data_IF_055153574069
#
_entry.id   IF_055153574069
#
_cell.length_a   1.000
_cell.length_b   1.000
_cell.length_c   1.000
_cell.angle_alpha   90.00
_cell.angle_beta   90.00
_cell.angle_gamma   90.00
#
_symmetry.space_group_name_H-M   'P 1'
#
loop_
_entity.id
_entity.type
_entity.pdbx_description
1 polymer ?
#
# COMPACT_ATOMS: atom_id res chain seq x y z
N UNK A 1 21.42 -3.24 11.27
CA UNK A 1 20.99 -2.12 11.27
C UNK A 1 18.83 -2.57 11.19
N UNK A 2 18.58 -2.07 12.53
CA UNK A 2 17.63 -1.96 12.66
C UNK A 2 16.36 -1.61 11.46
N UNK A 3 15.60 -2.01 10.50
CA UNK A 3 14.99 -1.06 9.91
C UNK A 3 13.94 -0.23 10.47
N UNK A 4 13.65 0.72 10.09
CA UNK A 4 12.61 1.79 10.49
C UNK A 4 11.29 1.10 10.28
N UNK A 5 10.43 0.70 10.94
CA UNK A 5 9.08 0.78 11.37
C UNK A 5 7.86 1.76 11.11
N UNK A 6 6.97 1.47 10.04
CA UNK A 6 6.29 2.68 9.84
C UNK A 6 4.94 2.04 10.20
N UNK A 7 3.78 2.70 10.54
CA UNK A 7 2.52 2.13 10.82
C UNK A 7 1.65 3.01 9.43
N UNK A 8 0.99 2.23 8.50
CA UNK A 8 -0.17 2.80 7.72
C UNK A 8 -1.58 2.51 8.13
N UNK A 9 -2.49 3.56 7.80
CA UNK A 9 -3.81 3.70 8.11
C UNK A 9 -4.62 3.88 6.67
N UNK A 10 -5.78 2.92 6.29
CA UNK A 10 -6.63 3.12 5.53
C UNK A 10 -7.77 4.03 5.92
N UNK A 11 -8.11 5.40 5.77
CA UNK A 11 -9.16 5.41 6.35
C UNK A 11 -10.36 5.69 5.40
N UNK A 12 -11.51 5.62 6.46
CA UNK A 12 -12.87 6.01 4.92
C UNK A 12 -12.85 7.64 4.95
N UNK A 13 -13.93 7.81 3.97
CA UNK A 13 -14.21 9.19 3.91
C UNK A 13 -14.79 10.13 5.04
N UNK A 14 -15.06 9.34 6.14
CA UNK A 14 -15.32 10.24 7.02
C UNK A 14 -14.39 10.23 8.21
N UNK A 15 -12.77 9.98 7.68
CA UNK A 15 -11.77 9.84 8.55
C UNK A 15 -11.55 8.46 9.40
N UNK A 16 -12.84 7.88 9.40
CA UNK A 16 -12.31 6.24 10.41
C UNK A 16 -11.52 5.48 10.16
N UNK A 17 -11.28 5.09 10.92
CA UNK A 17 -9.90 3.56 10.32
C UNK A 17 -10.41 2.93 10.19
N UNK A 18 -10.49 2.57 8.72
CA UNK A 18 -10.62 1.16 8.01
C UNK A 18 -9.63 -0.08 8.45
N UNK A 19 -8.49 0.15 8.10
CA UNK A 19 -7.44 -0.93 8.49
C UNK A 19 -6.05 -0.25 9.20
N UNK A 20 -5.39 -0.96 9.69
CA UNK A 20 -3.58 -0.65 10.02
C UNK A 20 -2.97 -1.64 9.55
N UNK A 21 -1.63 -1.73 9.78
CA UNK A 21 -0.49 -2.51 9.36
C UNK A 21 0.46 -1.63 9.64
N UNK A 22 1.38 -2.60 9.83
CA UNK A 22 3.18 -2.19 9.67
C UNK A 22 3.47 -2.88 8.78
N UNK A 23 4.80 -1.81 8.11
CA UNK A 23 5.69 -2.29 7.05
C UNK A 23 6.82 -1.55 7.98
N UNK A 24 7.79 -1.81 6.69
CA UNK A 24 8.96 -1.40 7.06
C UNK A 24 9.50 -0.38 5.97
N UNK A 25 10.15 0.82 6.62
CA UNK A 25 10.31 1.93 5.03
C UNK A 25 11.87 1.69 4.75
N UNK A 26 11.43 1.45 3.23
CA UNK A 26 12.61 0.83 2.32
C UNK A 26 13.29 2.22 1.84
N UNK A 27 12.52 3.30 1.50
CA UNK A 27 12.98 4.66 0.93
C UNK A 27 12.11 5.39 1.11
N UNK A 28 12.69 6.60 1.30
CA UNK A 28 11.92 8.14 1.36
C UNK A 28 12.48 9.44 0.65
N UNK A 29 12.15 9.52 -0.20
CA UNK A 29 12.51 10.50 -1.32
C UNK A 29 11.30 11.38 -1.77
N UNK A 30 10.84 12.06 -1.08
CA UNK A 30 9.65 13.07 -1.06
C UNK A 30 9.51 13.82 -2.08
N UNK A 31 8.23 13.48 -2.92
CA UNK A 31 7.16 12.72 -2.54
C UNK A 31 6.85 11.59 -2.43
N UNK A 32 7.73 10.68 -3.01
CA UNK A 32 7.47 9.15 -2.77
C UNK A 32 8.22 8.88 -1.27
N UNK A 33 7.43 7.26 -1.06
CA UNK A 33 7.84 6.58 0.14
C UNK A 33 7.23 5.43 -0.41
N UNK A 34 8.19 4.83 0.18
CA UNK A 34 8.19 3.31 -0.29
C UNK A 34 8.62 2.55 1.21
N UNK A 35 7.31 1.75 0.95
CA UNK A 35 7.47 0.33 2.20
C UNK A 35 7.39 -0.78 2.15
N UNK A 36 7.76 -1.82 2.69
CA UNK A 36 7.30 -3.59 2.48
C UNK A 36 6.99 -3.93 3.39
N UNK A 37 6.01 -5.04 3.42
CA UNK A 37 5.14 -5.37 4.35
C UNK A 37 5.17 -7.24 3.53
N UNK A 38 5.91 -7.62 4.69
CA UNK A 38 5.70 -9.30 4.80
C UNK A 38 4.02 -10.18 5.36
N UNK A 39 3.07 -10.47 4.38
CA UNK A 39 2.04 -10.83 4.64
C UNK A 39 1.98 -11.94 6.09
N UNK A 40 2.36 -11.56 7.24
CA UNK A 40 1.94 -12.91 7.93
C UNK A 40 0.75 -12.23 9.10
N UNK A 41 0.71 -11.37 8.83
CA UNK A 41 -0.73 -10.68 9.75
C UNK A 41 -1.24 -9.85 8.87
N UNK A 42 -2.47 -10.25 9.18
CA UNK A 42 -3.98 -9.05 8.44
C UNK A 42 -4.06 -9.36 6.99
N UNK A 43 -4.34 -8.20 6.10
CA UNK A 43 -5.06 -8.36 4.95
C UNK A 43 -3.86 -8.56 3.77
N UNK A 44 -3.20 -8.90 4.00
CA UNK A 44 -2.11 -9.65 2.61
C UNK A 44 -2.36 -11.29 2.73
N UNK A 45 -2.34 -12.15 2.35
CA UNK A 45 -1.82 -13.77 2.01
C UNK A 45 -0.38 -14.09 2.62
N UNK A 46 -0.70 -14.59 4.10
CA UNK A 46 0.89 -15.79 4.59
C UNK A 46 1.90 -15.73 3.73
N UNK A 47 3.17 -15.14 3.43
CA UNK A 47 4.23 -15.49 3.00
C UNK A 47 4.28 -14.30 1.71
N UNK A 48 3.16 -13.59 1.25
CA UNK A 48 2.89 -12.69 0.30
C UNK A 48 3.99 -11.16 0.28
N UNK A 49 5.03 -11.13 0.06
CA UNK A 49 5.56 -9.55 -0.33
C UNK A 49 5.12 -8.56 -1.03
N UNK A 50 4.46 -7.61 0.17
CA UNK A 50 4.00 -6.22 -0.67
C UNK A 50 4.92 -4.54 -0.52
N UNK A 51 5.25 -4.40 -1.76
CA UNK A 51 6.38 -3.16 -1.74
C UNK A 51 5.25 -2.18 -1.98
N UNK A 52 4.99 -1.10 -1.12
CA UNK A 52 4.26 -0.02 -1.10
C UNK A 52 4.62 1.28 -1.74
N UNK A 53 3.76 1.70 -2.62
CA UNK A 53 4.65 3.28 -3.48
C UNK A 53 3.41 4.31 -2.95
N UNK A 54 4.11 5.07 -2.02
CA UNK A 54 3.17 6.01 -1.90
C UNK A 54 3.62 7.31 -2.44
N UNK A 55 2.97 8.19 -3.07
CA UNK A 55 3.35 9.95 -3.13
C UNK A 55 2.57 10.61 -2.29
N UNK A 56 3.22 11.38 -1.80
CA UNK A 56 2.48 12.49 -1.01
C UNK A 56 1.55 13.41 -1.31
N UNK A 57 1.36 13.95 -3.06
CA UNK A 57 1.05 14.84 -3.95
C UNK A 57 0.17 14.12 -4.55
N UNK A 58 -0.02 12.88 -4.55
CA UNK A 58 -0.57 12.08 -5.64
C UNK A 58 -1.86 11.27 -4.97
N UNK A 59 -2.83 11.46 -5.74
CA UNK A 59 -4.25 10.77 -5.55
C UNK A 59 -4.38 9.17 -5.83
N UNK A 60 -3.20 8.86 -5.50
CA UNK A 60 -3.38 6.85 -6.54
C UNK A 60 -2.07 6.59 -5.09
N UNK A 61 -2.16 5.02 -5.05
CA UNK A 61 -0.84 4.29 -4.25
C UNK A 61 -1.25 3.02 -5.30
N UNK A 62 0.72 2.36 -5.29
CA UNK A 62 0.54 1.33 -6.25
C UNK A 62 1.48 0.31 -4.89
N UNK A 63 0.62 -0.84 -5.02
CA UNK A 63 1.14 -2.26 -3.58
C UNK A 63 1.87 -3.09 -5.24
N UNK A 64 2.99 -3.24 -5.23
CA UNK A 64 3.81 -4.30 -6.00
C UNK A 64 3.67 -5.87 -5.22
N UNK A 65 2.89 -6.45 -5.59
CA UNK A 65 2.43 -7.98 -4.99
C UNK A 65 3.55 -9.22 -5.43
N UNK A 66 4.15 -10.08 -4.47
CA UNK A 66 5.19 -11.05 -4.90
C UNK A 66 4.78 -12.44 -4.35
N UNK A 67 5.40 -13.67 -4.89
CA UNK A 67 4.91 -14.87 -3.84
C UNK A 67 6.09 -14.59 -2.59
N UNK A 68 6.00 -15.83 -2.37
CA UNK A 68 7.03 -16.01 -0.78
C UNK A 68 8.68 -16.43 -1.61
N UNK A 69 8.34 -16.64 -3.01
CA UNK A 69 9.63 -16.93 -3.46
C UNK A 69 10.27 -15.90 -4.16
N UNK A 70 9.41 -14.51 -4.28
CA UNK A 70 10.01 -13.55 -4.94
C UNK A 70 9.49 -12.99 -5.70
N UNK A 71 8.93 -14.30 -7.04
CA UNK A 71 8.53 -13.76 -7.96
C UNK A 71 6.81 -13.08 -8.30
N UNK A 72 7.05 -12.09 -9.12
CA UNK A 72 5.89 -10.98 -9.07
C UNK A 72 4.98 -11.23 -9.55
N UNK A 73 3.51 -11.24 -8.40
CA UNK A 73 2.21 -11.24 -8.83
C UNK A 73 1.59 -10.74 -9.69
N UNK A 74 1.44 -9.18 -9.18
CA UNK A 74 0.10 -8.47 -9.86
C UNK A 74 0.78 -7.16 -8.75
N UNK A 75 0.42 -5.45 -9.95
CA UNK A 75 0.28 -4.54 -9.30
C UNK A 75 -1.25 -3.80 -8.71
N UNK A 76 -1.53 -3.89 -7.34
CA UNK A 76 -2.54 -3.48 -7.11
C UNK A 76 -2.91 -2.16 -6.27
N UNK A 77 -3.90 -1.09 -7.50
CA UNK A 77 -3.31 0.44 -7.70
C UNK A 77 -4.80 0.86 -6.92
N UNK A 78 -4.51 1.42 -5.50
CA UNK A 78 -5.84 2.27 -4.97
C UNK A 78 -5.87 3.40 -5.08
N UNK A 79 -7.12 4.29 -5.94
CA UNK A 79 -7.34 5.31 -5.69
C UNK A 79 -7.34 5.82 -4.61
N UNK A 80 -6.90 6.96 -3.92
CA UNK A 80 -6.98 7.82 -2.22
C UNK A 80 -6.78 9.22 -2.69
N UNK A 81 -6.78 9.74 -1.15
CA UNK A 81 -6.47 11.31 -1.63
C UNK A 81 -4.92 11.65 -1.24
N UNK A 82 -4.29 12.43 -1.33
CA UNK A 82 -2.69 12.23 -0.87
C UNK A 82 -2.75 11.81 0.20
N UNK A 83 -1.81 11.23 0.89
CA UNK A 83 -1.51 10.58 2.16
C UNK A 83 -1.03 12.09 2.88
N UNK A 84 -0.73 11.71 3.96
CA UNK A 84 0.12 11.90 5.14
C UNK A 84 1.20 11.69 5.83
N UNK A 85 2.44 11.88 6.32
CA UNK A 85 3.29 10.67 6.40
C UNK A 85 3.94 11.43 7.37
N UNK A 86 3.83 11.02 8.92
CA UNK A 86 4.14 12.23 10.07
C UNK A 86 4.48 11.46 11.14
N UNK A 87 5.82 11.33 11.71
CA UNK A 87 6.20 10.44 13.05
C UNK A 87 6.06 9.05 12.81
N UNK A 88 6.14 8.47 11.60
CA UNK A 88 6.28 6.78 11.19
C UNK A 88 4.76 6.73 10.80
N UNK A 89 3.85 7.44 10.88
CA UNK A 89 2.39 7.19 10.39
C UNK A 89 2.22 7.77 9.15
N UNK A 90 1.80 6.56 8.21
CA UNK A 90 1.20 7.19 6.63
C UNK A 90 -0.55 7.14 7.16
N UNK A 91 -1.19 8.20 6.91
CA UNK A 91 -1.88 8.08 6.55
C UNK A 91 -3.11 8.29 5.11
N UNK A 92 -4.29 7.72 4.81
CA UNK A 92 -4.28 7.84 3.48
C UNK A 92 -6.04 7.93 3.37
N UNK A 93 -6.92 8.67 2.76
CA UNK A 93 -8.12 8.39 2.96
C UNK A 93 -8.54 7.73 1.21
N UNK A 94 -9.27 6.11 1.59
CA UNK A 94 -9.11 5.30 0.77
C UNK A 94 -10.70 5.56 -0.17
N UNK A 95 -11.09 5.93 -1.50
CA UNK A 95 -11.95 6.09 -2.11
C UNK A 95 -12.79 4.88 -2.97
N UNK A 96 -12.14 4.05 -2.90
CA UNK A 96 -13.26 3.15 -3.11
C UNK A 96 -13.41 2.57 -4.27
N UNK A 97 -12.17 2.77 -4.88
CA UNK A 97 -11.98 2.21 -6.14
C UNK A 97 -10.48 2.01 -6.73
N UNK A 98 -10.30 0.16 -6.39
CA UNK A 98 -9.24 -0.47 -6.62
C UNK A 98 -8.85 -1.19 -8.23
N UNK A 99 -7.53 -1.22 -8.93
CA UNK A 99 -6.97 -1.42 -10.40
C UNK A 99 -6.29 -2.76 -9.93
N UNK A 100 -6.50 -3.81 -10.30
CA UNK A 100 -5.53 -4.93 -10.37
C UNK A 100 -5.07 -4.64 -11.89
N UNK A 101 -3.07 -4.95 -12.06
CA UNK A 101 -2.33 -4.91 -13.06
C UNK A 101 -1.76 -6.39 -12.93
N UNK A 102 -2.01 -7.57 -13.94
CA UNK A 102 -1.40 -8.50 -14.16
C UNK A 102 -0.28 -8.58 -14.95
N UNK A 103 0.58 -9.13 -14.49
CA UNK A 103 2.21 -9.16 -15.36
C UNK A 103 2.13 -9.24 -17.02
N UNK A 104 0.94 -9.79 -17.83
CA UNK A 104 0.61 -9.29 -19.31
C UNK A 104 0.22 -8.14 -19.79
N UNK A 105 -0.36 -6.91 -18.31
CA UNK A 105 -0.51 -5.63 -18.52
C UNK A 105 -1.59 -5.74 -19.12
N UNK A 106 -2.41 -6.53 -18.22
CA UNK A 106 -3.95 -6.81 -18.68
C UNK A 106 -4.42 -5.73 -16.92
N UNK A 107 -5.63 -5.28 -17.20
CA UNK A 107 -6.30 -4.87 -15.34
C UNK A 107 -7.62 -5.01 -15.58
N UNK A 108 -7.99 -4.93 -14.31
CA UNK A 108 -9.34 -5.08 -13.89
C UNK A 108 -9.76 -3.76 -12.92
N UNK A 109 -10.55 -3.03 -13.12
CA UNK A 109 -10.95 -2.27 -12.43
C UNK A 109 -12.32 -2.49 -10.84
N UNK A 110 -12.16 -2.42 -9.81
CA UNK A 110 -12.75 -2.80 -8.91
C UNK A 110 -13.41 -1.68 -8.26
N UNK A 111 -14.55 -2.21 -7.92
CA UNK A 111 -15.29 -0.99 -7.10
C UNK A 111 -16.13 -1.67 -6.36
N UNK A 112 -16.01 -0.65 -4.74
CA UNK A 112 -16.50 -1.38 -3.87
C UNK A 112 -17.44 -0.83 -2.90
N UNK A 113 -18.53 -1.14 -2.72
CA UNK A 113 -19.42 -0.63 -2.53
C UNK A 113 -20.14 -0.54 -0.83
#
# INVERSE_FOLDING_TARGET
>A
MASQQVTVNSLAFDGSVRRTWQCDLVERRDPLVVFVEHGELGIIQKGTISYEYYWLDRWYNIFRFHEPDGTFRNYYCNVNMPPTFVDGELNYIDLDIDIVVWPDMSYQVLDRE
#
